data_IF_900003269916
#
_entry.id   IF_900003269916
#
_cell.length_a   1.000
_cell.length_b   1.000
_cell.length_c   1.000
_cell.angle_alpha   90.00
_cell.angle_beta   90.00
_cell.angle_gamma   90.00
#
_symmetry.space_group_name_H-M   'P 1'
#
loop_
_entity.id
_entity.type
_entity.pdbx_description
1 polymer ?
#
# COMPACT_ATOMS: atom_id res chain seq x y z
N UNK A 1 5.48 -4.38 17.02
CA UNK A 1 5.37 -4.19 15.72
C UNK A 1 4.86 -4.82 14.62
N UNK A 2 4.04 -3.95 13.53
CA UNK A 2 3.30 -4.65 12.68
C UNK A 2 3.28 -4.03 11.58
N UNK A 3 3.66 -4.43 10.41
CA UNK A 3 3.50 -3.77 8.99
C UNK A 3 2.86 -4.68 8.11
N UNK A 4 1.82 -3.91 6.99
CA UNK A 4 0.74 -4.45 6.26
C UNK A 4 1.19 -4.33 4.91
N UNK A 5 0.83 -4.87 4.27
CA UNK A 5 0.88 -4.50 2.78
C UNK A 5 -0.14 -4.55 2.13
N UNK A 6 -1.21 -4.24 1.03
CA UNK A 6 -2.22 -4.11 0.34
C UNK A 6 -1.84 -4.26 -1.08
N UNK A 7 -2.19 -5.39 -1.70
CA UNK A 7 -2.10 -5.92 -2.67
C UNK A 7 -2.88 -5.53 -4.03
N UNK A 8 -3.34 -4.44 -4.63
CA UNK A 8 -4.21 -4.43 -5.61
C UNK A 8 -4.17 -5.05 -7.25
N UNK A 9 -3.24 -5.77 -7.38
CA UNK A 9 -2.83 -6.80 -8.51
C UNK A 9 -3.98 -7.42 -8.54
N UNK A 10 -5.00 -7.86 -9.97
CA UNK A 10 -5.88 -9.35 -9.83
C UNK A 10 -4.84 -10.06 -10.18
N UNK A 11 -3.81 -10.33 -10.43
CA UNK A 11 -2.84 -11.71 -11.19
C UNK A 11 -2.73 -11.78 -9.28
N UNK A 12 -2.86 -12.85 -9.37
CA UNK A 12 -2.07 -14.33 -7.89
C UNK A 12 -0.64 -14.38 -8.43
N UNK A 13 -0.06 -14.69 -7.09
CA UNK A 13 1.75 -14.77 -7.61
C UNK A 13 1.94 -13.78 -9.07
N UNK A 14 1.43 -12.67 -8.98
CA UNK A 14 2.19 -11.35 -10.10
C UNK A 14 3.14 -10.59 -9.92
N UNK A 15 3.73 -9.79 -10.49
CA UNK A 15 4.83 -8.95 -10.20
C UNK A 15 5.06 -8.08 -9.19
N UNK A 16 3.53 -7.63 -8.98
CA UNK A 16 3.46 -6.90 -7.97
C UNK A 16 3.26 -7.14 -6.74
N UNK A 17 2.78 -8.34 -6.45
CA UNK A 17 2.71 -9.48 -5.06
C UNK A 17 3.98 -10.06 -4.84
N UNK A 18 5.17 -10.16 -5.68
CA UNK A 18 6.53 -10.62 -5.48
C UNK A 18 7.36 -9.67 -5.17
N UNK A 19 6.99 -8.13 -5.77
CA UNK A 19 8.27 -6.85 -5.24
C UNK A 19 7.46 -6.76 -3.80
N UNK A 20 6.15 -6.91 -3.71
CA UNK A 20 5.37 -6.74 -2.29
C UNK A 20 6.19 -7.59 -1.15
N UNK A 21 6.08 -8.84 -1.60
CA UNK A 21 6.80 -10.15 -0.52
C UNK A 21 8.44 -9.42 -0.16
N UNK A 22 9.00 -9.43 -1.35
CA UNK A 22 10.32 -9.08 -1.80
C UNK A 22 10.43 -7.84 -0.41
N UNK A 23 9.49 -6.46 0.00
CA UNK A 23 9.64 -5.91 0.67
C UNK A 23 9.41 -5.66 1.82
N UNK A 24 8.13 -6.52 2.36
CA UNK A 24 7.88 -7.27 3.45
C UNK A 24 9.14 -8.19 4.07
N UNK A 25 9.82 -9.01 3.30
CA UNK A 25 11.02 -9.76 3.94
C UNK A 25 11.89 -8.84 4.60
N UNK A 26 12.23 -7.56 3.76
CA UNK A 26 13.10 -6.84 4.42
C UNK A 26 12.68 -6.37 5.60
N UNK A 27 11.44 -6.15 5.37
CA UNK A 27 10.89 -5.54 6.80
C UNK A 27 10.81 -6.77 8.21
N UNK A 28 10.53 -7.90 7.75
CA UNK A 28 10.43 -8.78 8.53
C UNK A 28 12.13 -9.29 9.32
N UNK A 29 12.94 -9.51 8.76
CA UNK A 29 14.36 -9.38 8.97
C UNK A 29 14.53 -8.42 9.70
N UNK A 30 14.20 -7.44 10.67
CA UNK A 30 14.29 -6.49 11.17
C UNK A 30 13.12 -6.80 12.26
N UNK A 31 12.65 -7.81 12.42
CA UNK A 31 12.15 -8.23 13.41
C UNK A 31 10.42 -7.31 13.77
N UNK A 32 9.83 -7.06 12.78
CA UNK A 32 8.70 -6.51 12.70
C UNK A 32 7.83 -7.63 12.18
N UNK A 33 7.04 -7.68 12.63
CA UNK A 33 5.28 -8.45 11.93
C UNK A 33 5.01 -8.27 10.40
N UNK A 34 4.78 -9.02 9.54
CA UNK A 34 4.46 -8.70 8.66
C UNK A 34 2.72 -8.74 8.17
N UNK A 35 2.33 -8.77 7.40
CA UNK A 35 0.69 -9.59 6.95
C UNK A 35 0.51 -8.72 5.39
N UNK A 36 0.54 -9.41 4.90
CA UNK A 36 0.13 -9.46 2.68
C UNK A 36 -1.66 -9.72 2.62
N UNK A 37 -2.13 -8.44 2.20
CA UNK A 37 -3.34 -8.64 1.87
C UNK A 37 -3.84 -8.46 0.44
N UNK A 38 -4.25 -9.20 -0.43
CA UNK A 38 -5.00 -9.21 -1.73
C UNK A 38 -6.00 -8.96 -1.38
N UNK A 39 -6.14 -7.67 -2.77
CA UNK A 39 -7.68 -7.03 -2.92
C UNK A 39 -8.87 -8.15 -3.56
N UNK A 40 -7.36 -8.61 -4.90
CA UNK A 40 -8.34 -9.85 -5.86
C UNK A 40 -8.92 -11.01 -4.63
N UNK A 41 -10.40 -11.47 -5.54
CA UNK A 41 -11.06 -12.23 -4.87
C UNK A 41 -11.89 -11.45 -3.85
N UNK A 42 -12.18 -10.35 -3.23
CA UNK A 42 -12.50 -9.84 -2.28
C UNK A 42 -13.30 -8.72 -3.05
N UNK A 43 -14.71 -8.72 -2.37
CA UNK A 43 -15.84 -7.61 -2.57
C UNK A 43 -15.13 -6.17 -1.83
N UNK A 44 -14.85 -5.25 -2.83
CA UNK A 44 -14.37 -4.01 -2.64
C UNK A 44 -15.15 -2.96 -3.66
N UNK A 45 -16.13 -2.18 -2.83
CA UNK A 45 -17.24 -1.47 -3.69
C UNK A 45 -16.51 -0.23 -3.97
N UNK A 46 -17.14 0.55 -4.75
CA UNK A 46 -16.70 1.91 -4.50
C UNK A 46 -17.72 2.96 -3.35
N UNK A 47 -17.03 4.18 -3.18
CA UNK A 47 -17.78 5.20 -2.29
C UNK A 47 -18.61 5.80 -2.38
N UNK A 48 -20.12 5.61 -2.06
CA UNK A 48 -21.21 6.11 -2.00
C UNK A 48 -21.34 7.74 -1.68
N UNK A 49 -20.53 7.93 -1.29
CA UNK A 49 -20.87 9.47 -0.83
C UNK A 49 -21.67 9.83 0.30
N UNK A 50 -22.24 8.39 0.92
CA UNK A 50 -23.17 8.85 2.35
C UNK A 50 -23.00 9.55 3.19
N UNK A 51 -21.74 9.98 3.43
CA UNK A 51 -21.30 10.65 5.15
C UNK A 51 -20.89 10.15 5.97
N UNK A 52 -21.84 8.88 6.26
CA UNK A 52 -21.72 8.16 7.99
C UNK A 52 -20.56 8.35 8.23
N UNK A 53 -19.12 8.01 7.68
CA UNK A 53 -17.69 8.12 8.36
C UNK A 53 -17.51 9.36 8.57
N UNK A 54 -17.86 10.33 8.69
CA UNK A 54 -17.46 11.71 9.26
C UNK A 54 -18.29 11.59 10.61
N UNK A 55 -19.46 11.20 10.76
CA UNK A 55 -20.38 11.07 11.85
C UNK A 55 -19.36 9.84 13.15
N UNK A 56 -19.25 8.78 12.25
CA UNK A 56 -18.46 7.49 13.15
C UNK A 56 -18.08 7.28 12.25
N UNK A 57 -16.78 6.06 12.97
CA UNK A 57 -15.40 5.22 12.20
C UNK A 57 -16.66 3.79 11.63
N UNK A 58 -17.17 4.37 10.84
CA UNK A 58 -18.10 2.81 10.68
C UNK A 58 -18.64 3.37 8.61
N UNK A 59 -18.56 2.00 8.04
CA UNK A 59 -18.99 2.17 7.14
C UNK A 59 -20.27 1.38 6.29
N UNK A 60 -21.49 1.94 5.93
CA UNK A 60 -22.57 1.22 5.71
C UNK A 60 -22.79 0.13 4.89
N UNK A 61 -21.63 0.35 3.68
CA UNK A 61 -21.50 -0.58 2.83
C UNK A 61 -20.48 -1.97 3.20
N UNK A 62 -21.76 -3.18 2.92
CA UNK A 62 -20.97 -4.45 3.66
C UNK A 62 -20.29 -5.20 2.29
N UNK A 63 -19.23 -4.99 2.98
CA UNK A 63 -18.36 -5.65 2.18
C UNK A 63 -16.76 -5.64 3.17
N UNK A 64 -15.52 -5.84 2.16
CA UNK A 64 -14.64 -6.61 2.62
C UNK A 64 -13.26 -5.51 3.52
N UNK A 65 -13.67 -3.75 2.92
CA UNK A 65 -12.99 -2.75 3.20
C UNK A 65 -13.04 -2.23 4.61
N UNK A 66 -14.10 -2.56 5.01
CA UNK A 66 -13.91 -2.16 6.71
C UNK A 66 -12.86 -2.84 7.54
N UNK A 67 -12.91 -4.62 7.26
CA UNK A 67 -12.08 -5.46 7.58
C UNK A 67 -10.19 -4.79 7.61
N UNK A 68 -10.47 -4.41 6.23
CA UNK A 68 -8.86 -4.14 5.84
C UNK A 68 -8.78 -2.46 6.22
N UNK A 69 -9.89 -2.08 6.24
CA UNK A 69 -9.19 -0.50 7.41
C UNK A 69 -8.84 -1.09 9.03
N UNK A 70 -9.77 -1.68 9.32
CA UNK A 70 -9.34 -1.93 10.75
C UNK A 70 -7.96 -2.67 10.98
N UNK A 71 -7.56 -3.76 10.19
CA UNK A 71 -6.25 -3.77 9.98
C UNK A 71 -5.12 -2.75 9.48
N UNK A 72 -5.16 -2.15 9.04
CA UNK A 72 -4.48 -1.02 8.32
C UNK A 72 -4.21 -0.07 9.77
N UNK A 73 -5.34 -0.33 10.67
CA UNK A 73 -5.53 0.91 11.55
C UNK A 73 -4.78 0.44 12.84
N UNK A 74 -4.51 -0.49 12.62
CA UNK A 74 -3.78 -1.45 13.97
C UNK A 74 -1.90 -1.46 13.44
N UNK A 75 -1.88 -1.58 12.26
CA UNK A 75 -0.51 -1.41 12.01
C UNK A 75 0.38 -0.93 11.74
N UNK A 76 1.37 -0.53 12.10
CA UNK A 76 2.31 0.30 12.58
C UNK A 76 3.32 1.43 11.18
N UNK A 77 3.41 0.16 10.15
CA UNK A 77 3.10 0.66 8.43
C UNK A 77 2.05 -0.06 7.68
N UNK A 78 1.69 0.76 6.82
CA UNK A 78 1.18 0.34 5.83
C UNK A 78 1.69 1.09 3.96
N UNK A 79 1.45 -0.21 3.33
CA UNK A 79 2.14 -0.11 2.16
C UNK A 79 0.86 -0.87 1.40
N UNK A 80 0.76 0.14 0.24
CA UNK A 80 0.10 -0.09 -0.89
C UNK A 80 0.91 -0.33 -2.36
N UNK A 81 0.45 -1.57 -2.49
CA UNK A 81 1.15 -2.17 -4.04
C UNK A 81 0.01 -2.40 -4.96
N UNK A 82 0.53 -1.75 -6.33
CA UNK A 82 -0.49 -1.55 -7.39
C UNK A 82 0.37 -2.11 -8.44
N UNK A 83 -0.22 -2.44 -10.01
CA UNK A 83 0.10 -2.05 -11.07
C UNK A 83 -0.37 -0.86 -11.60
N UNK A 84 0.33 -0.90 -12.88
CA UNK A 84 -0.24 0.50 -13.39
C UNK A 84 -1.50 0.04 -14.52
N UNK A 85 -2.63 1.01 -14.35
CA UNK A 85 -3.17 0.46 -15.47
C UNK A 85 -3.77 1.82 -15.64
N UNK A 86 -3.38 2.11 -17.34
CA UNK A 86 -4.03 3.39 -17.98
C UNK A 86 -3.38 4.68 -16.82
N UNK A 87 -1.95 4.75 -16.68
CA UNK A 87 -0.99 5.19 -15.59
C UNK A 87 -1.97 5.85 -14.29
N UNK A 88 -2.36 4.71 -13.61
CA UNK A 88 -3.14 5.25 -12.37
C UNK A 88 -3.24 3.96 -11.50
N UNK A 89 -3.66 3.76 -10.32
CA UNK A 89 -3.47 2.26 -9.56
C UNK A 89 -4.68 1.90 -9.65
N UNK A 90 -4.71 0.26 -9.87
CA UNK A 90 -5.94 -0.37 -10.09
C UNK A 90 -7.44 0.01 -9.35
N UNK A 91 -8.47 -0.14 -10.10
CA UNK A 91 -9.71 0.33 -9.26
C UNK A 91 -10.10 -0.80 -7.91
N UNK A 92 -9.52 -1.51 -7.45
CA UNK A 92 -9.61 -2.13 -6.61
C UNK A 92 -8.81 -0.77 -5.58
N UNK A 93 -7.48 -0.78 -5.83
CA UNK A 93 -6.27 0.11 -4.90
C UNK A 93 -7.39 1.63 -4.91
N UNK A 94 -7.76 2.21 -5.86
CA UNK A 94 -8.39 3.57 -5.56
C UNK A 94 -9.73 3.21 -5.09
N UNK A 95 -10.47 2.48 -5.24
CA UNK A 95 -11.90 2.11 -3.94
C UNK A 95 -11.62 2.06 -2.54
N UNK A 96 -10.58 1.14 -2.58
CA UNK A 96 -9.81 1.36 -1.17
C UNK A 96 -9.60 2.68 -0.30
N UNK A 97 -8.44 3.09 -1.50
CA UNK A 97 -7.95 4.75 -1.04
C UNK A 97 -9.19 5.72 -0.44
N UNK A 98 -10.12 5.57 -1.29
CA UNK A 98 -11.67 6.64 -1.10
C UNK A 98 -12.23 6.45 0.18
N UNK A 99 -12.40 5.03 0.31
CA UNK A 99 -13.15 4.59 1.41
C UNK A 99 -12.40 5.03 2.67
N UNK A 100 -11.11 4.27 2.88
CA UNK A 100 -10.48 4.10 3.87
C UNK A 100 -10.01 5.41 4.04
N UNK A 101 -9.40 6.57 3.56
CA UNK A 101 -9.05 8.07 3.46
C UNK A 101 -10.32 8.49 4.12
N UNK A 102 -12.20 8.16 3.69
CA UNK A 102 -12.48 8.96 4.97
C UNK A 102 -12.94 8.21 6.06
N UNK A 103 -12.59 7.26 5.95
CA UNK A 103 -13.03 6.43 7.15
C UNK A 103 -12.11 7.12 8.49
N UNK A 104 -10.51 7.69 8.19
CA UNK A 104 -9.42 8.07 8.45
C UNK A 104 -10.03 9.77 8.91
N UNK A 105 -10.71 9.89 7.91
CA UNK A 105 -11.31 11.61 8.24
C UNK A 105 -10.66 12.69 8.98
N UNK A 106 -11.32 13.08 9.87
CA UNK A 106 -10.69 13.99 10.86
C UNK A 106 -10.69 13.44 12.15
N UNK A 107 -10.57 11.68 12.56
CA UNK A 107 -9.90 11.26 13.32
C UNK A 107 -8.70 10.99 13.19
N UNK A 108 -7.91 11.16 12.14
CA UNK A 108 -6.40 10.75 11.76
C UNK A 108 -6.22 9.60 12.28
N UNK A 109 -7.03 8.43 11.94
CA UNK A 109 -6.40 7.74 12.54
C UNK A 109 -5.17 6.92 11.85
N UNK A 110 -4.55 7.15 10.64
CA UNK A 110 -3.70 7.27 10.32
C UNK A 110 -2.11 8.13 10.24
N UNK A 111 -2.15 8.89 10.87
CA UNK A 111 -1.64 10.15 11.15
C UNK A 111 -0.76 9.62 12.15
N UNK A 112 1.05 9.56 11.68
CA UNK A 112 2.09 9.42 12.56
C UNK A 112 2.48 7.95 12.11
N UNK A 113 1.96 7.03 11.10
CA UNK A 113 2.28 5.74 10.60
C UNK A 113 3.16 5.55 9.92
N UNK A 114 4.10 5.03 9.80
CA UNK A 114 5.06 4.97 8.42
C UNK A 114 4.16 4.47 7.23
N UNK A 115 4.78 4.89 6.27
CA UNK A 115 3.90 4.07 4.50
C UNK A 115 4.58 4.41 3.58
N UNK A 116 4.17 3.85 2.34
CA UNK A 116 4.54 4.51 1.30
C UNK A 116 4.08 3.15 0.06
N UNK A 117 3.66 3.61 -1.25
CA UNK A 117 3.74 3.13 -2.47
C UNK A 117 4.66 1.87 -2.82
N UNK A 118 4.60 0.34 -3.30
CA UNK A 118 5.24 0.02 -4.40
C UNK A 118 4.64 0.22 -5.96
N UNK A 119 4.88 0.33 -6.83
CA UNK A 119 4.55 0.36 -7.93
C UNK A 119 4.71 -0.37 -9.14
N UNK A 120 4.31 -1.67 -9.89
CA UNK A 120 4.81 -1.98 -11.14
C UNK A 120 4.21 -1.78 -12.38
N UNK A 121 4.82 -1.62 -13.14
CA UNK A 121 4.80 -1.03 -14.70
C UNK A 121 5.33 -2.48 -15.63
N UNK A 122 4.31 -2.50 -16.57
CA UNK A 122 4.64 -2.92 -17.94
C UNK A 122 6.00 -2.14 -18.29
N UNK A 123 5.86 -0.72 -18.81
CA UNK A 123 6.47 0.55 -19.28
C UNK A 123 6.65 1.17 -19.18
N UNK A 124 5.37 2.04 -19.25
CA UNK A 124 4.76 3.82 -18.77
C UNK A 124 3.92 3.72 -17.55
N UNK A 125 3.94 5.21 -17.16
CA UNK A 125 2.40 5.33 -16.16
C UNK A 125 2.81 5.45 -14.69
N UNK A 126 4.06 4.99 -14.56
CA UNK A 126 4.11 4.41 -13.00
C UNK A 126 4.79 5.69 -12.21
N UNK A 127 4.98 6.83 -12.65
CA UNK A 127 5.05 8.09 -12.00
C UNK A 127 3.75 8.66 -11.70
N UNK A 128 3.11 8.92 -12.34
CA UNK A 128 1.78 9.37 -12.48
C UNK A 128 1.03 8.20 -11.15
N UNK A 129 1.28 7.04 -11.21
CA UNK A 129 0.72 5.96 -10.60
C UNK A 129 1.16 6.27 -8.84
N UNK A 130 2.42 6.11 -9.26
CA UNK A 130 3.51 6.55 -8.13
C UNK A 130 2.82 7.65 -6.86
N UNK A 131 3.20 8.96 -7.57
CA UNK A 131 2.45 10.13 -7.13
C UNK A 131 0.90 9.88 -6.29
N UNK A 132 0.66 9.48 -7.13
CA UNK A 132 -1.38 9.44 -6.72
C UNK A 132 -1.67 8.76 -5.02
N UNK A 133 -0.34 7.55 -4.98
CA UNK A 133 -0.49 6.74 -3.72
C UNK A 133 0.00 7.75 -2.97
N UNK A 134 1.43 8.57 -3.30
CA UNK A 134 1.68 9.84 -2.32
C UNK A 134 0.89 10.24 -1.80
N UNK A 135 0.59 11.37 -2.63
CA UNK A 135 -0.80 12.43 -2.13
C UNK A 135 -1.64 11.42 -1.38
N UNK A 136 -2.08 10.80 -1.34
CA UNK A 136 -2.86 9.87 -0.30
C UNK A 136 -2.14 9.71 0.80
N UNK A 137 -0.73 8.95 0.40
CA UNK A 137 -0.07 8.96 2.12
C UNK A 137 -0.12 10.39 3.12
N UNK A 138 0.38 11.06 1.72
CA UNK A 138 0.70 12.89 2.49
C UNK A 138 -0.31 13.24 2.95
N UNK A 139 -1.46 13.03 2.49
CA UNK A 139 -2.96 13.41 2.97
C UNK A 139 -3.17 13.25 4.20
N UNK A 140 -3.13 11.82 4.21
CA UNK A 140 -3.21 11.18 5.57
C UNK A 140 -2.17 11.23 6.74
N UNK A 141 -1.47 11.79 6.74
CA UNK A 141 -0.08 12.45 7.52
C UNK A 141 0.78 11.28 8.01
N UNK A 142 1.30 10.27 6.78
CA UNK A 142 2.28 9.64 6.90
C UNK A 142 3.62 9.76 6.57
N UNK A 143 4.22 9.34 7.65
CA UNK A 143 5.77 9.23 7.61
C UNK A 143 6.06 8.56 6.14
N UNK A 144 6.59 9.03 5.24
CA UNK A 144 7.23 8.15 3.95
C UNK A 144 8.71 8.03 3.86
N UNK A 145 8.88 6.39 4.42
CA UNK A 145 10.61 6.65 3.91
C UNK A 145 10.71 6.62 2.69
N UNK A 146 12.15 7.18 2.28
CA UNK A 146 12.67 6.97 0.94
C UNK A 146 13.17 5.43 0.90
N UNK A 147 14.01 5.67 -0.63
CA UNK A 147 14.55 4.44 -0.34
C UNK A 147 15.98 4.96 -1.82
N UNK A 148 16.33 3.78 -2.42
CA UNK A 148 17.23 4.39 -3.53
C UNK A 148 17.05 5.07 -4.76
N UNK A 149 15.77 4.96 -5.15
CA UNK A 149 14.69 5.52 -5.79
C UNK A 149 13.43 5.51 -5.48
N UNK A 150 12.68 5.94 -6.61
CA UNK A 150 11.18 5.67 -6.57
C UNK A 150 10.48 4.12 -6.71
N UNK A 151 10.13 4.12 -5.26
CA UNK A 151 9.60 2.86 -5.29
C UNK A 151 8.51 2.08 -6.41
N UNK A 152 9.06 2.21 -7.59
CA UNK A 152 9.02 1.16 -9.01
C UNK A 152 9.58 0.32 -9.62
N UNK A 153 9.30 -0.81 -10.48
CA UNK A 153 9.49 -1.96 -10.79
C UNK A 153 9.26 -2.11 -12.13
N UNK A 154 9.47 -2.78 -12.87
CA UNK A 154 9.29 -2.76 -14.06
C UNK A 154 9.09 -4.66 -14.19
N UNK A 155 7.64 -4.80 -15.26
CA UNK A 155 7.56 -6.45 -15.28
C UNK A 155 6.53 -6.47 -16.60
N UNK A 156 6.27 -7.19 -17.08
CA UNK A 156 5.12 -7.78 -17.97
C UNK A 156 4.55 -9.03 -17.69
N UNK A 157 5.61 -9.93 -17.88
CA UNK A 157 4.86 -11.79 -17.89
C UNK A 157 5.25 -11.66 -16.19
N UNK A 158 4.88 -12.83 -15.69
CA UNK A 158 4.38 -13.23 -14.20
C UNK A 158 6.22 -13.40 -13.91
N UNK A 159 6.73 -13.22 -13.07
CA UNK A 159 8.00 -13.42 -12.52
C UNK A 159 9.17 -12.38 -13.19
N UNK A 160 8.62 -11.56 -14.22
CA UNK A 160 9.81 -10.32 -14.97
C UNK A 160 10.22 -9.49 -14.04
N UNK A 161 9.53 -9.20 -13.24
CA UNK A 161 10.23 -8.25 -11.91
C UNK A 161 11.22 -8.99 -11.23
N UNK A 162 11.69 -9.84 -11.14
CA UNK A 162 12.55 -10.39 -10.44
C UNK A 162 13.85 -10.06 -11.36
N UNK A 163 13.77 -9.83 -12.67
CA UNK A 163 14.60 -9.36 -13.52
C UNK A 163 15.31 -7.69 -13.40
N UNK A 164 14.44 -7.48 -13.03
CA UNK A 164 14.61 -6.11 -12.69
C UNK A 164 15.49 -5.74 -11.33
N UNK A 165 16.77 -5.64 -11.16
CA UNK A 165 17.55 -5.87 -10.59
C UNK A 165 17.50 -4.27 -9.81
N UNK A 166 17.61 -3.53 -10.06
CA UNK A 166 17.54 -1.98 -9.56
C UNK A 166 16.03 -1.86 -9.22
N UNK A 167 14.77 -2.14 -9.63
CA UNK A 167 13.42 -2.08 -8.72
C UNK A 167 13.44 -3.15 -7.55
N UNK A 168 13.73 -4.47 -7.36
CA UNK A 168 14.15 -5.34 -6.76
C UNK A 168 15.14 -4.85 -5.14
N UNK A 169 16.34 -4.39 -5.52
CA UNK A 169 16.67 -3.57 -4.80
C UNK A 169 16.12 -2.21 -3.94
N UNK A 170 15.67 -1.22 -5.10
CA UNK A 170 14.67 -0.32 -4.22
C UNK A 170 13.55 -0.85 -3.49
N UNK A 171 13.14 -1.62 -3.84
CA UNK A 171 12.03 -2.42 -2.80
C UNK A 171 12.33 -3.04 -1.80
N UNK A 172 13.82 -3.67 -1.44
CA UNK A 172 14.32 -3.79 -0.31
C UNK A 172 14.80 -2.91 0.58
N UNK A 173 15.30 -1.73 0.29
CA UNK A 173 15.72 -0.81 0.88
C UNK A 173 14.49 0.12 1.44
N UNK A 174 13.36 -0.08 0.45
CA UNK A 174 12.37 0.69 0.75
C UNK A 174 11.69 -0.04 2.25
N UNK A 175 11.89 -1.65 2.23
CA UNK A 175 11.44 -2.38 3.05
C UNK A 175 12.58 -1.87 4.39
N UNK A 176 13.55 -1.60 4.44
CA UNK A 176 14.83 -1.60 5.38
C UNK A 176 14.34 0.00 6.10
N UNK A 177 14.12 1.15 5.16
CA UNK A 177 14.27 2.11 5.66
C UNK A 177 12.47 1.80 6.49
N UNK A 178 11.70 1.67 5.93
CA UNK A 178 10.37 1.16 6.54
C UNK A 178 10.38 0.90 7.94
N UNK A 179 11.44 -0.36 8.40
CA UNK A 179 11.50 -0.82 9.73
C UNK A 179 12.22 0.45 10.63
N UNK A 180 13.40 0.94 9.74
CA UNK A 180 14.11 2.20 10.64
C UNK A 180 13.52 2.76 11.08
N UNK A 181 12.10 3.13 10.20
CA UNK A 181 11.49 4.42 10.68
C UNK A 181 10.29 4.00 11.58
N UNK A 182 9.99 3.11 11.66
CA UNK A 182 8.59 2.27 12.43
C UNK A 182 9.43 2.34 13.98
N UNK A 183 10.85 1.77 13.88
CA UNK A 183 11.18 1.34 14.82
C UNK A 183 11.71 2.47 15.67
N UNK A 184 12.29 3.86 14.97
CA UNK A 184 12.64 4.48 15.66
C UNK A 184 10.97 5.80 16.21
N UNK A 185 10.03 5.69 15.81
CA UNK A 185 8.67 6.11 16.28
C UNK A 185 8.38 5.21 17.26
N UNK A 186 8.85 4.16 17.45
CA UNK A 186 7.93 3.57 18.78
C UNK A 186 8.94 3.19 19.78
N UNK A 187 10.49 3.47 20.04
CA UNK A 187 11.25 3.83 21.06
C UNK A 187 11.03 5.09 21.92
#
# INVERSE_FOLDING_TARGET
>A
MKAIAIVGSPRKEGNTEIITHHALKAIAEEGIETEMVRLAGLDIRHCTACGVCRQEEKCPIKDDVFGIFTKMKEADAVILATPVYYGSATSLIKALMDRTGHLSGQRRVFAGKVGGPLVVARRAGQNFTHAQLEFWFHLLGFYMPGSTYWNISFGREKGDVEKDEEGMRTAWNFGKNTAFLVKKLKA
#
